data_IF_162013012428
#
_entry.id   IF_162013012428
#
_cell.length_a   1.000
_cell.length_b   1.000
_cell.length_c   1.000
_cell.angle_alpha   90.00
_cell.angle_beta   90.00
_cell.angle_gamma   90.00
#
_symmetry.space_group_name_H-M   'P 1'
#
loop_
_entity.id
_entity.type
_entity.pdbx_description
1 polymer ?
#
# COMPACT_ATOMS: atom_id res chain seq x y z
N UNK A 1 27.01 -8.90 -80.51
CA UNK A 1 26.19 -8.58 -79.53
C UNK A 1 24.48 -8.46 -79.24
N UNK A 2 24.14 -9.68 -78.74
CA UNK A 2 22.90 -9.32 -78.35
C UNK A 2 22.54 -10.34 -77.31
N UNK A 3 22.54 -10.43 -75.81
CA UNK A 3 21.91 -10.95 -74.64
C UNK A 3 20.76 -11.29 -74.71
N UNK A 4 20.25 -12.54 -75.25
CA UNK A 4 18.96 -13.32 -75.10
C UNK A 4 18.53 -13.41 -74.20
N UNK A 5 17.63 -12.87 -73.18
CA UNK A 5 17.09 -12.71 -72.00
C UNK A 5 16.19 -14.02 -72.11
N UNK A 6 17.20 -14.92 -71.79
CA UNK A 6 16.55 -16.50 -71.29
C UNK A 6 15.26 -15.94 -70.38
N UNK A 7 14.20 -15.90 -70.71
CA UNK A 7 13.05 -16.40 -70.26
C UNK A 7 12.71 -18.04 -69.28
N UNK A 8 13.30 -17.97 -68.48
CA UNK A 8 12.76 -19.33 -68.09
C UNK A 8 11.37 -19.33 -67.87
N UNK A 9 11.15 -20.41 -69.15
CA UNK A 9 9.85 -20.91 -69.39
C UNK A 9 9.78 -22.06 -68.48
N UNK A 10 8.80 -22.08 -67.97
CA UNK A 10 8.59 -22.42 -66.95
C UNK A 10 6.64 -23.57 -67.87
N UNK A 11 7.16 -25.05 -68.14
CA UNK A 11 6.23 -25.12 -69.08
C UNK A 11 5.26 -26.09 -67.42
N UNK A 12 3.81 -26.03 -68.21
CA UNK A 12 3.01 -26.57 -67.15
C UNK A 12 1.90 -25.70 -66.64
N UNK A 13 2.31 -24.60 -66.15
CA UNK A 13 0.84 -23.34 -65.20
C UNK A 13 -0.03 -23.38 -66.12
N UNK A 14 -0.35 -23.65 -67.43
CA UNK A 14 -1.07 -23.12 -68.20
C UNK A 14 -1.80 -23.85 -69.23
N UNK A 15 -2.11 -25.09 -68.95
CA UNK A 15 -2.89 -26.21 -69.48
C UNK A 15 -4.28 -26.74 -69.09
N UNK A 16 -4.70 -26.66 -67.64
CA UNK A 16 -5.85 -26.22 -67.77
C UNK A 16 -5.99 -25.10 -67.03
N UNK A 17 -7.86 -24.37 -67.44
CA UNK A 17 -8.14 -23.52 -66.46
C UNK A 17 -8.81 -23.40 -65.19
N UNK A 18 -8.20 -24.93 -64.27
CA UNK A 18 -8.78 -25.40 -62.97
C UNK A 18 -7.57 -25.04 -62.15
N UNK A 19 -6.29 -24.62 -62.20
CA UNK A 19 -5.62 -23.93 -61.34
C UNK A 19 -5.03 -22.72 -61.54
N UNK A 20 -4.49 -22.04 -62.61
CA UNK A 20 -3.98 -21.10 -62.75
C UNK A 20 -4.47 -20.30 -64.37
N UNK A 21 -4.67 -19.20 -63.97
CA UNK A 21 -5.22 -18.22 -66.04
C UNK A 21 -4.18 -17.04 -65.81
N UNK A 22 -3.88 -16.46 -66.77
CA UNK A 22 -3.90 -14.91 -67.16
C UNK A 22 -4.97 -14.55 -67.22
N UNK A 23 -4.90 -13.19 -66.53
CA UNK A 23 -5.73 -12.61 -66.86
C UNK A 23 -5.33 -11.12 -66.84
N UNK A 24 -5.80 -9.88 -67.73
CA UNK A 24 -4.73 -8.38 -67.68
C UNK A 24 -3.71 -8.88 -68.19
N UNK A 25 -2.98 -9.54 -68.07
CA UNK A 25 -1.29 -9.64 -68.19
C UNK A 25 -0.77 -10.07 -66.94
N UNK A 26 -1.20 -10.75 -65.91
CA UNK A 26 -0.85 -11.57 -64.54
C UNK A 26 -1.42 -12.90 -64.58
N UNK A 27 -0.79 -13.31 -63.84
CA UNK A 27 -1.01 -14.78 -63.31
C UNK A 27 -2.24 -14.73 -62.21
N UNK A 28 -3.11 -15.27 -62.26
CA UNK A 28 -4.35 -15.27 -61.38
C UNK A 28 -4.31 -17.11 -61.09
N UNK A 29 -3.93 -17.58 -59.28
CA UNK A 29 -4.12 -18.53 -59.40
C UNK A 29 -4.89 -18.93 -58.43
N UNK A 30 -5.84 -18.69 -58.73
CA UNK A 30 -7.31 -19.55 -58.03
C UNK A 30 -8.47 -19.06 -59.09
N UNK A 31 -9.18 -19.98 -59.16
CA UNK A 31 -10.40 -20.36 -60.25
C UNK A 31 -11.69 -20.66 -59.48
N UNK A 32 -11.71 -19.31 -58.57
CA UNK A 32 -13.38 -19.05 -57.86
C UNK A 32 -13.82 -18.36 -58.92
N UNK A 33 -14.87 -19.38 -58.74
CA UNK A 33 -16.09 -18.77 -60.14
C UNK A 33 -17.23 -17.74 -59.48
N UNK A 34 -16.56 -16.09 -59.98
CA UNK A 34 -16.75 -14.94 -59.48
C UNK A 34 -16.31 -13.63 -59.99
N UNK A 35 -17.26 -13.09 -60.63
CA UNK A 35 -16.61 -11.94 -61.65
C UNK A 35 -15.57 -10.89 -60.81
N UNK A 36 -14.30 -11.00 -61.15
CA UNK A 36 -13.27 -9.74 -60.82
C UNK A 36 -12.30 -9.80 -59.39
N UNK A 37 -11.44 -10.61 -60.43
CA UNK A 37 -10.42 -11.27 -59.07
C UNK A 37 -9.01 -10.61 -58.91
N UNK A 38 -9.03 -9.53 -58.93
CA UNK A 38 -7.38 -8.78 -58.58
C UNK A 38 -8.34 -8.04 -57.46
N UNK A 39 -9.07 -8.03 -56.37
CA UNK A 39 -8.80 -8.03 -54.96
C UNK A 39 -8.24 -9.42 -54.15
N UNK A 40 -7.31 -9.70 -54.47
CA UNK A 40 -6.29 -10.63 -53.82
C UNK A 40 -6.07 -9.70 -51.92
N UNK A 41 -7.20 -10.42 -51.53
CA UNK A 41 -6.89 -9.68 -50.11
C UNK A 41 -6.19 -10.77 -49.72
N UNK A 42 -4.53 -9.93 -49.39
CA UNK A 42 -3.46 -11.01 -49.65
C UNK A 42 -3.71 -12.02 -47.95
N UNK A 43 -3.15 -13.19 -48.98
CA UNK A 43 -3.82 -14.47 -47.59
C UNK A 43 -2.31 -14.17 -46.97
N UNK A 44 -3.15 -13.71 -45.79
CA UNK A 44 -3.24 -13.80 -43.98
C UNK A 44 -3.61 -12.42 -43.81
N UNK A 45 -4.48 -12.80 -42.65
CA UNK A 45 -5.31 -11.74 -42.47
C UNK A 45 -4.52 -10.53 -41.64
N UNK A 46 -3.29 -10.74 -41.45
CA UNK A 46 -2.01 -9.92 -40.67
C UNK A 46 -2.19 -8.55 -41.36
N UNK A 47 -1.96 -8.41 -42.57
CA UNK A 47 -2.17 -7.05 -43.24
C UNK A 47 -3.02 -6.13 -43.30
N UNK A 48 -4.91 -6.78 -43.57
CA UNK A 48 -6.05 -6.24 -42.61
C UNK A 48 -5.90 -5.78 -41.22
N UNK A 49 -5.24 -6.78 -40.27
CA UNK A 49 -5.29 -6.48 -39.07
C UNK A 49 -4.19 -5.47 -38.72
N UNK A 50 -2.53 -5.23 -39.77
CA UNK A 50 -1.67 -4.73 -39.79
C UNK A 50 -2.26 -2.93 -39.77
N UNK A 51 -3.30 -2.62 -41.11
CA UNK A 51 -4.07 -1.47 -41.66
C UNK A 51 -4.74 -0.92 -40.67
N UNK A 52 -5.66 -2.05 -39.79
CA UNK A 52 -6.56 -1.49 -38.56
C UNK A 52 -5.73 -1.28 -37.74
N UNK A 53 -4.76 -1.55 -37.19
CA UNK A 53 -3.72 -1.20 -36.33
C UNK A 53 -3.24 0.38 -36.88
N UNK A 54 -2.86 0.55 -37.85
CA UNK A 54 -1.99 1.71 -38.19
C UNK A 54 -2.73 2.96 -38.31
N UNK A 55 -4.16 2.32 -38.40
CA UNK A 55 -5.60 3.66 -38.79
C UNK A 55 -5.78 3.84 -37.17
N UNK A 56 -5.55 2.98 -35.93
CA UNK A 56 -6.04 3.17 -35.09
C UNK A 56 -4.95 3.94 -34.38
N UNK A 57 -3.49 3.88 -34.72
CA UNK A 57 -2.26 4.03 -33.89
C UNK A 57 -2.46 5.83 -34.68
N UNK A 58 -2.69 5.95 -35.87
CA UNK A 58 -2.89 7.80 -36.55
C UNK A 58 -3.87 8.29 -35.69
N UNK A 59 -5.65 7.59 -35.51
CA UNK A 59 -6.40 8.70 -34.88
C UNK A 59 -5.93 8.94 -33.45
N UNK A 60 -5.07 8.31 -32.99
CA UNK A 60 -4.55 8.41 -31.35
C UNK A 60 -3.18 9.26 -30.86
N UNK A 61 -2.91 9.54 -32.49
CA UNK A 61 -1.95 10.62 -32.10
C UNK A 61 -2.08 11.93 -32.37
N UNK A 62 -3.30 11.89 -32.63
CA UNK A 62 -4.07 13.23 -32.21
C UNK A 62 -4.50 13.68 -30.78
N UNK A 63 -4.36 12.89 -29.98
CA UNK A 63 -5.37 12.79 -28.52
C UNK A 63 -4.33 11.75 -27.39
N UNK A 64 -3.71 12.94 -26.76
CA UNK A 64 -3.13 12.15 -25.43
C UNK A 64 -3.45 11.32 -24.98
N UNK A 65 -4.41 11.40 -24.23
CA UNK A 65 -5.83 10.53 -24.01
C UNK A 65 -6.12 9.13 -24.00
N UNK A 66 -6.09 8.91 -25.77
CA UNK A 66 -6.17 7.78 -26.33
C UNK A 66 -4.83 6.76 -26.45
N UNK A 67 -3.63 7.39 -26.58
CA UNK A 67 -2.31 6.80 -26.41
C UNK A 67 -1.80 6.03 -25.32
N UNK A 68 -2.80 6.65 -24.17
CA UNK A 68 -2.47 5.64 -22.57
C UNK A 68 -3.48 4.40 -22.66
N UNK A 69 -4.70 5.23 -23.58
CA UNK A 69 -5.83 3.48 -23.83
C UNK A 69 -4.90 2.33 -24.62
N UNK A 70 -4.40 2.45 -25.44
CA UNK A 70 -3.87 1.38 -26.50
C UNK A 70 -2.60 1.37 -26.12
N UNK A 71 -1.73 1.99 -25.43
CA UNK A 71 -0.53 1.40 -24.30
C UNK A 71 -1.17 0.14 -23.31
N UNK A 72 -1.85 0.76 -22.77
CA UNK A 72 -2.94 0.35 -21.75
C UNK A 72 -3.45 -1.33 -22.12
N UNK A 73 -3.86 -1.57 -23.64
CA UNK A 73 -4.20 -2.67 -24.19
C UNK A 73 -3.79 -3.65 -24.83
N UNK A 74 -2.46 -3.00 -25.17
CA UNK A 74 -1.38 -4.14 -25.86
C UNK A 74 -1.10 -4.96 -24.94
N UNK A 75 -1.01 -6.27 -25.08
CA UNK A 75 -0.68 -7.08 -24.46
C UNK A 75 1.18 -7.30 -23.50
N UNK A 76 1.62 -6.40 -24.39
CA UNK A 76 3.42 -6.25 -23.62
C UNK A 76 3.10 -5.14 -22.29
N UNK A 77 2.16 -5.49 -21.61
CA UNK A 77 2.65 -5.68 -20.01
C UNK A 77 4.01 -6.51 -20.16
N UNK A 78 5.21 -6.06 -19.87
CA UNK A 78 5.92 -7.18 -19.62
C UNK A 78 5.88 -7.44 -17.14
N UNK A 79 4.69 -8.39 -18.07
CA UNK A 79 4.51 -9.21 -17.03
C UNK A 79 5.29 -8.82 -15.75
N UNK A 80 6.43 -8.40 -15.89
CA UNK A 80 7.01 -8.15 -14.81
C UNK A 80 6.64 -6.94 -13.56
N UNK A 81 5.47 -6.18 -13.90
CA UNK A 81 5.12 -5.60 -13.10
C UNK A 81 3.33 -6.35 -12.41
N UNK A 82 2.93 -6.91 -13.42
CA UNK A 82 1.70 -7.43 -12.68
C UNK A 82 1.96 -8.54 -11.98
N UNK A 83 3.00 -9.72 -12.44
CA UNK A 83 3.50 -10.46 -11.97
C UNK A 83 4.44 -10.75 -10.13
N UNK A 84 4.83 -9.36 -10.36
CA UNK A 84 5.26 -8.68 -9.00
C UNK A 84 4.08 -8.59 -8.03
N UNK A 85 2.96 -7.76 -8.91
CA UNK A 85 1.72 -7.32 -7.84
C UNK A 85 1.29 -8.61 -7.57
N UNK A 86 1.06 -9.50 -7.56
CA UNK A 86 0.46 -11.31 -7.03
C UNK A 86 1.75 -12.15 -6.15
N UNK A 87 2.68 -11.36 -5.38
CA UNK A 87 3.71 -11.69 -4.48
C UNK A 87 3.45 -10.80 -3.47
N UNK A 88 3.50 -10.96 -2.16
CA UNK A 88 2.77 -9.85 -0.77
C UNK A 88 3.47 -8.70 -0.79
N UNK A 89 3.55 -7.34 -1.81
CA UNK A 89 3.74 -6.63 -1.90
C UNK A 89 3.11 -5.25 -1.40
N UNK A 90 1.27 -5.96 -0.49
CA UNK A 90 1.34 -5.15 0.06
C UNK A 90 1.83 -4.80 1.26
N UNK A 91 2.81 -4.26 1.25
CA UNK A 91 3.02 -3.01 2.46
C UNK A 91 2.59 -2.06 2.04
N UNK A 92 1.51 -1.48 2.91
CA UNK A 92 0.93 -0.02 2.72
C UNK A 92 1.65 1.29 2.11
N UNK A 93 2.51 1.07 1.95
CA UNK A 93 3.73 1.92 1.49
C UNK A 93 3.56 2.01 -0.21
N UNK A 94 3.31 1.32 -1.06
CA UNK A 94 2.85 1.38 -2.41
C UNK A 94 1.48 1.66 -2.41
N UNK A 95 0.61 1.51 -2.06
CA UNK A 95 -0.78 1.95 -2.00
C UNK A 95 -0.85 3.47 -2.10
N UNK A 96 -0.31 4.23 -0.82
CA UNK A 96 0.14 4.99 -0.22
C UNK A 96 0.52 6.24 -1.26
N UNK A 97 1.68 6.02 -2.36
CA UNK A 97 2.04 6.46 -3.13
C UNK A 97 1.38 6.40 -4.73
N UNK A 98 0.61 5.32 -4.92
CA UNK A 98 -0.53 6.19 -6.08
C UNK A 98 -1.26 7.21 -5.88
N UNK A 99 -2.10 7.35 -4.20
CA UNK A 99 -3.06 8.40 -4.54
C UNK A 99 -2.62 9.59 -4.33
N UNK A 100 -1.17 9.73 -3.44
CA UNK A 100 -1.31 11.51 -3.69
C UNK A 100 -1.86 11.99 -2.35
N UNK A 101 -2.54 11.01 -1.59
CA UNK A 101 -4.27 11.67 -1.04
C UNK A 101 -3.68 11.12 0.72
N UNK A 102 -2.79 12.06 1.18
CA UNK A 102 -2.50 12.72 2.61
C UNK A 102 -3.03 10.86 3.82
N UNK A 103 -2.68 9.81 3.24
CA UNK A 103 -2.00 8.80 4.43
C UNK A 103 -0.88 8.44 4.57
N UNK A 104 -0.52 9.79 5.14
CA UNK A 104 0.61 9.63 6.13
C UNK A 104 0.77 8.88 7.04
N UNK A 105 1.64 7.42 6.96
CA UNK A 105 1.81 6.30 6.69
C UNK A 105 1.00 6.45 8.28
N UNK A 106 -0.22 5.00 8.54
CA UNK A 106 -0.28 4.99 9.37
C UNK A 106 0.32 4.89 10.69
N UNK A 107 1.25 4.01 10.43
CA UNK A 107 2.46 3.89 11.22
C UNK A 107 2.96 5.71 12.10
N UNK A 108 3.22 6.58 10.91
CA UNK A 108 3.82 7.86 11.50
C UNK A 108 2.50 8.61 11.73
N UNK A 109 1.68 8.45 11.56
CA UNK A 109 0.09 8.68 12.40
C UNK A 109 -0.05 8.42 13.59
N UNK A 110 0.22 7.16 13.99
CA UNK A 110 0.49 6.57 15.30
C UNK A 110 1.83 6.88 16.35
N UNK A 111 2.25 8.09 15.56
CA UNK A 111 3.43 8.42 16.14
C UNK A 111 3.45 10.31 16.34
N UNK A 112 2.67 10.46 15.71
CA UNK A 112 2.16 11.84 15.36
C UNK A 112 2.15 12.49 16.24
N UNK A 113 1.22 12.29 17.45
CA UNK A 113 1.67 13.35 18.95
C UNK A 113 1.95 12.83 20.00
N UNK A 114 3.02 13.33 20.23
CA UNK A 114 4.36 12.92 21.19
C UNK A 114 3.96 13.14 22.51
N UNK A 115 2.75 14.31 22.60
CA UNK A 115 2.82 14.96 23.36
C UNK A 115 2.20 14.25 24.94
N UNK A 116 2.77 14.07 25.92
CA UNK A 116 1.89 13.42 27.64
C UNK A 116 0.40 13.93 27.06
N UNK A 117 -0.92 13.72 27.28
CA UNK A 117 -1.74 13.86 27.92
C UNK A 117 -1.60 14.51 29.14
N UNK A 118 -2.52 15.04 29.89
CA UNK A 118 -2.19 15.77 31.13
C UNK A 118 -3.84 15.49 31.63
N UNK A 119 -3.41 14.50 32.95
CA UNK A 119 -4.85 14.28 33.29
C UNK A 119 -4.98 14.79 35.23
N UNK A 120 -5.83 15.98 35.30
CA UNK A 120 -5.66 16.59 36.60
C UNK A 120 -6.83 15.71 37.47
N UNK A 121 -6.01 15.33 38.49
CA UNK A 121 -7.19 14.96 39.46
C UNK A 121 -7.23 15.54 40.92
N UNK A 122 -8.27 15.64 41.58
CA UNK A 122 -8.05 16.19 42.96
C UNK A 122 -8.88 15.39 44.16
N UNK A 123 -9.34 14.15 43.86
CA UNK A 123 -9.65 12.92 44.42
C UNK A 123 -9.01 11.91 44.68
N UNK A 124 -9.20 10.40 45.07
CA UNK A 124 -8.66 9.51 45.25
C UNK A 124 -9.12 9.23 43.86
N UNK A 125 -8.28 8.09 43.09
CA UNK A 125 -8.27 7.95 41.29
C UNK A 125 -7.33 6.14 41.11
N UNK A 126 -8.15 5.81 40.95
CA UNK A 126 -7.71 4.49 40.43
C UNK A 126 -7.46 4.17 38.88
N UNK A 127 -6.10 4.47 38.65
CA UNK A 127 -5.80 4.43 36.99
C UNK A 127 -6.39 3.77 36.31
N UNK A 128 -6.84 4.14 34.79
CA UNK A 128 -7.70 3.23 33.68
C UNK A 128 -6.82 2.74 32.48
N UNK A 129 -7.00 2.32 31.74
CA UNK A 129 -6.62 2.20 30.43
C UNK A 129 -6.42 3.48 29.59
N UNK A 130 -7.11 4.22 29.98
CA UNK A 130 -7.19 6.14 29.18
C UNK A 130 -5.78 6.59 29.80
N UNK A 131 -5.29 6.02 30.78
CA UNK A 131 -4.16 7.04 31.26
C UNK A 131 -2.85 6.49 30.68
N UNK A 132 -2.55 5.40 29.52
CA UNK A 132 -1.70 5.00 29.12
C UNK A 132 -0.68 6.42 29.00
N UNK A 133 0.69 6.24 29.36
CA UNK A 133 1.36 7.14 28.51
C UNK A 133 0.93 8.46 28.99
N UNK A 134 -0.15 8.71 30.03
CA UNK A 134 -0.64 10.18 30.58
C UNK A 134 0.64 10.84 31.59
N UNK A 135 0.43 12.18 31.79
CA UNK A 135 0.70 12.74 33.09
C UNK A 135 -0.09 12.91 33.71
N UNK A 136 0.26 11.84 35.11
CA UNK A 136 -1.55 12.05 36.32
C UNK A 136 -0.85 13.85 36.80
N UNK A 137 -1.55 14.79 36.97
CA UNK A 137 -1.07 15.43 38.29
C UNK A 137 -2.14 15.65 38.97
N UNK A 138 -1.62 15.53 39.85
CA UNK A 138 -2.26 15.08 41.73
C UNK A 138 -2.49 16.69 42.46
N UNK A 139 -3.81 17.07 43.16
CA UNK A 139 -3.63 18.01 43.78
C UNK A 139 -4.49 17.74 45.30
N UNK A 140 -4.06 17.69 45.94
CA UNK A 140 -4.60 17.20 47.72
C UNK A 140 -3.83 16.21 48.10
N UNK A 141 -4.66 15.46 48.98
CA UNK A 141 -4.26 14.47 50.20
C UNK A 141 -5.06 13.35 49.86
N UNK A 142 -4.57 12.03 48.73
CA UNK A 142 -5.10 11.38 48.60
C UNK A 142 -4.35 9.87 47.90
N UNK A 143 -5.44 8.93 47.51
CA UNK A 143 -4.48 7.62 47.16
C UNK A 143 -4.24 7.57 45.80
N UNK A 144 -4.04 7.34 44.93
CA UNK A 144 -3.62 7.09 43.48
C UNK A 144 -3.40 5.54 43.61
N UNK A 145 -4.53 4.90 43.02
CA UNK A 145 -4.82 3.13 43.18
C UNK A 145 -4.26 2.92 41.65
N UNK A 146 -3.45 0.98 41.67
CA UNK A 146 -2.45 0.86 40.92
C UNK A 146 -3.39 -0.77 40.67
N UNK A 147 -4.23 -0.58 39.92
CA UNK A 147 -4.93 -2.04 39.83
C UNK A 147 -4.12 -3.04 38.64
N UNK A 148 -4.90 -4.36 38.98
CA UNK A 148 -4.66 -5.86 38.12
C UNK A 148 -5.06 -5.64 36.96
N UNK A 149 -6.24 -4.81 36.32
CA UNK A 149 -6.98 -5.38 35.26
C UNK A 149 -6.09 -4.18 33.80
N UNK A 150 -4.85 -3.85 34.18
CA UNK A 150 -3.99 -2.77 33.28
C UNK A 150 -3.44 -3.85 32.58
N UNK A 151 -3.02 -4.06 30.61
CA UNK A 151 -1.74 -4.25 30.43
C UNK A 151 0.04 -4.29 31.15
N UNK A 152 0.11 -5.28 30.79
CA UNK A 152 1.49 -5.14 30.85
C UNK A 152 2.35 -4.28 30.02
N UNK A 153 3.26 -3.67 30.84
CA UNK A 153 3.58 -2.27 30.16
C UNK A 153 2.92 -0.96 30.00
N UNK A 154 1.82 -1.25 30.61
CA UNK A 154 1.42 0.00 30.95
C UNK A 154 1.97 0.90 31.75
N UNK A 155 2.10 2.02 31.28
CA UNK A 155 3.11 3.06 32.11
C UNK A 155 2.41 4.86 32.04
N UNK A 156 2.75 5.39 33.09
CA UNK A 156 1.93 6.56 33.38
C UNK A 156 3.09 7.43 34.45
N UNK A 157 3.55 9.26 34.20
CA UNK A 157 3.69 9.58 35.23
C UNK A 157 2.93 10.31 36.47
N UNK A 158 3.25 10.01 37.38
CA UNK A 158 2.49 10.64 38.76
C UNK A 158 3.10 11.87 39.25
N UNK A 159 2.38 12.88 39.54
CA UNK A 159 2.90 13.94 39.77
C UNK A 159 1.91 14.98 40.83
N UNK A 160 2.49 15.46 41.81
CA UNK A 160 1.88 16.38 43.01
C UNK A 160 2.16 17.38 42.55
N UNK A 161 0.97 18.18 42.20
CA UNK A 161 1.41 19.69 41.82
C UNK A 161 0.27 20.36 42.86
N UNK A 162 0.33 19.81 43.86
CA UNK A 162 -0.40 20.60 45.23
C UNK A 162 0.74 20.76 46.69
N UNK A 163 0.31 20.71 47.71
CA UNK A 163 0.69 21.30 48.88
C UNK A 163 0.76 20.08 50.05
N UNK A 164 -0.36 18.99 49.35
CA UNK A 164 -1.00 17.84 49.84
C UNK A 164 0.37 16.66 50.19
N UNK A 165 -0.25 15.46 50.26
CA UNK A 165 0.53 14.21 50.08
C UNK A 165 -0.54 13.53 48.93
N UNK A 166 0.48 12.75 48.42
CA UNK A 166 -0.05 11.75 46.86
C UNK A 166 0.47 10.70 47.57
N UNK A 167 -0.38 9.24 47.71
CA UNK A 167 0.02 8.07 48.31
C UNK A 167 0.02 7.29 46.66
N UNK A 168 0.81 6.69 46.63
CA UNK A 168 0.70 5.34 45.43
C UNK A 168 0.20 4.14 45.84
N UNK A 169 -1.01 3.44 45.78
CA UNK A 169 -0.92 1.99 46.70
C UNK A 169 -1.60 1.01 45.41
N UNK A 170 -1.43 0.08 45.50
CA UNK A 170 -1.59 -1.35 44.94
C UNK A 170 -3.01 -1.22 45.27
N UNK A 171 -4.00 -1.59 44.09
CA UNK A 171 -4.85 -2.23 44.37
C UNK A 171 -5.18 -3.52 45.03
N UNK A 172 -6.02 -4.16 45.68
CA UNK A 172 -6.12 -5.38 45.86
C UNK A 172 -5.87 -6.89 45.15
N UNK A 173 -4.99 -7.64 45.53
CA UNK A 173 -4.40 -8.50 44.51
C UNK A 173 -3.26 -7.79 43.72
N UNK A 174 -2.66 -6.71 43.74
CA UNK A 174 -1.41 -6.14 43.13
C UNK A 174 -0.29 -6.01 44.02
N UNK A 175 0.80 -6.21 43.76
CA UNK A 175 2.04 -5.71 44.49
C UNK A 175 2.63 -4.44 43.90
N UNK A 176 3.49 -3.66 44.71
CA UNK A 176 4.34 -1.92 44.80
C UNK A 176 5.63 -2.46 44.62
N UNK A 177 6.55 -2.75 44.25
CA UNK A 177 7.65 -2.35 43.72
C UNK A 177 8.14 -0.56 44.42
N UNK A 178 9.32 -0.16 44.86
CA UNK A 178 9.63 1.05 44.43
C UNK A 178 10.93 1.19 45.76
N UNK A 179 11.97 1.69 45.50
CA UNK A 179 13.23 2.38 46.54
C UNK A 179 12.81 2.43 48.07
N UNK A 180 13.43 1.55 48.94
CA UNK A 180 12.69 1.47 50.42
C UNK A 180 11.29 1.68 50.97
N UNK A 181 10.59 0.58 49.58
CA UNK A 181 9.27 0.86 49.77
C UNK A 181 8.32 2.09 49.97
N UNK A 182 8.90 3.32 49.93
CA UNK A 182 8.43 4.47 49.39
C UNK A 182 7.17 4.56 48.85
N UNK A 183 5.98 5.53 49.26
CA UNK A 183 4.92 4.92 48.16
C UNK A 183 4.39 6.43 48.48
N UNK A 184 5.28 7.88 48.81
CA UNK A 184 4.36 9.25 48.81
C UNK A 184 5.53 9.96 47.97
N UNK A 185 4.81 10.70 47.16
CA UNK A 185 4.69 12.09 46.85
C UNK A 185 4.35 13.19 47.75
N UNK A 186 5.35 13.92 48.29
CA UNK A 186 4.95 14.34 49.92
C UNK A 186 5.31 16.20 49.59
N UNK A 187 5.99 16.36 48.36
CA UNK A 187 6.33 17.96 48.18
C UNK A 187 5.68 18.24 46.72
N UNK A 188 5.69 19.65 46.46
CA UNK A 188 5.00 20.04 45.03
C UNK A 188 5.81 20.04 44.03
N UNK A 189 5.24 19.26 43.10
CA UNK A 189 6.81 19.00 41.73
C UNK A 189 7.07 17.46 42.03
N UNK A 190 7.15 16.55 43.34
CA UNK A 190 7.62 15.80 43.22
C UNK A 190 6.81 14.91 42.54
N UNK A 191 7.77 13.32 41.66
CA UNK A 191 6.69 12.77 40.83
C UNK A 191 7.53 11.46 40.42
N UNK A 192 6.51 10.70 40.49
CA UNK A 192 7.31 9.07 39.68
C UNK A 192 6.69 8.36 38.64
N UNK A 193 7.30 7.87 38.03
CA UNK A 193 7.01 7.22 37.00
C UNK A 193 6.20 5.49 37.23
N UNK A 194 5.25 5.06 37.19
CA UNK A 194 4.77 3.61 37.65
C UNK A 194 4.71 3.32 36.30
N UNK A 195 5.22 1.52 36.12
CA UNK A 195 5.20 1.19 35.33
C UNK A 195 4.23 -0.29 35.92
N UNK A 196 3.29 -1.24 34.75
CA UNK A 196 3.07 -2.68 34.94
C UNK A 196 4.22 -3.34 34.82
N UNK A 197 4.74 -4.10 35.56
CA UNK A 197 5.71 -5.13 35.32
C UNK A 197 5.26 -6.42 34.72
N UNK A 198 4.37 -7.01 35.26
CA UNK A 198 3.66 -8.79 35.23
C UNK A 198 2.19 -7.72 35.39
N UNK A 199 1.18 -9.38 35.68
CA UNK A 199 -0.25 -9.61 35.90
C UNK A 199 -0.56 -8.64 37.02
N UNK A 200 0.16 -8.51 38.15
CA UNK A 200 0.09 -8.22 39.57
C UNK A 200 1.25 -7.18 40.09
N UNK A 201 2.19 -6.88 39.60
CA UNK A 201 2.93 -6.40 39.77
C UNK A 201 3.07 -4.79 39.03
N UNK A 202 3.39 -3.70 39.89
CA UNK A 202 3.62 -2.29 39.82
C UNK A 202 5.09 -1.90 40.33
N UNK A 203 5.95 -1.36 39.32
CA UNK A 203 7.16 -0.38 40.10
C UNK A 203 6.67 1.09 39.70
N UNK A 204 7.64 1.40 41.02
CA UNK A 204 7.56 3.35 40.82
C UNK A 204 9.05 3.68 40.85
N UNK A 205 9.45 4.64 40.64
CA UNK A 205 10.44 4.93 40.34
C UNK A 205 10.28 6.62 40.44
N UNK A 206 11.03 7.78 41.27
CA UNK A 206 11.26 8.68 41.24
C UNK A 206 11.37 9.14 42.76
N UNK A 207 10.50 10.31 43.02
CA UNK A 207 11.29 11.14 44.09
C UNK A 207 10.05 10.81 45.30
N UNK A 208 10.29 9.50 45.65
CA UNK A 208 9.34 8.83 46.72
C UNK A 208 9.73 8.99 47.84
N UNK A 209 9.03 9.08 49.17
CA UNK A 209 9.10 9.24 50.01
C UNK A 209 8.40 8.36 51.43
#
# INVERSE_FOLDING_TARGET
NSYDARTYFIPEVSFNDSFFKWNGGYIEPSIASGSGDITKVYVDGSLALRDTRISTINASLGNVNSILSYVNTSTYYDASLNAKVDKPLFDSSIGNLTSRLNTTDSSVNRKADKNATISYKTSTYTLSSADNNFIIEASGTFSIYLPTNLDIGFQSLIMNVGGGTITLNPSTGASFLSRDSSNDLRKPFSGATVYKRNASQWVAMGDLT
#
